data_IF_676276233888
#
_entry.id   IF_676276233888
#
_cell.length_a   1.000
_cell.length_b   1.000
_cell.length_c   1.000
_cell.angle_alpha   90.00
_cell.angle_beta   90.00
_cell.angle_gamma   90.00
#
_symmetry.space_group_name_H-M   'P 1'
#
loop_
_entity.id
_entity.type
_entity.pdbx_description
1 polymer ?
2 non-polymer ?
3 non-polymer ?
4 water ?
#
# COMPACT_ATOMS: atom_id res chain seq x y z
N UNK A 5 -10.53 15.37 -7.75
CA UNK A 5 -11.36 14.86 -8.82
C UNK A 5 -11.62 13.37 -8.70
N UNK A 6 -12.55 13.01 -7.81
CA UNK A 6 -12.84 11.60 -7.56
C UNK A 6 -13.66 11.01 -8.69
N UNK A 7 -13.26 9.85 -9.19
CA UNK A 7 -13.98 9.16 -10.24
C UNK A 7 -14.62 7.90 -9.64
N UNK A 8 -15.95 7.85 -9.68
CA UNK A 8 -16.67 6.73 -9.10
C UNK A 8 -16.87 5.64 -10.13
N UNK A 9 -16.58 4.40 -9.75
CA UNK A 9 -16.73 3.25 -10.64
C UNK A 9 -17.26 2.10 -9.82
N UNK A 10 -18.51 1.73 -10.06
CA UNK A 10 -19.22 0.86 -9.14
C UNK A 10 -19.12 1.42 -7.74
N UNK A 11 -18.65 0.58 -6.83
CA UNK A 11 -18.53 0.94 -5.43
C UNK A 11 -17.13 1.39 -5.07
N UNK A 12 -16.26 1.62 -6.05
CA UNK A 12 -14.91 2.06 -5.79
C UNK A 12 -14.72 3.50 -6.25
N UNK A 13 -13.65 4.12 -5.78
CA UNK A 13 -13.32 5.49 -6.12
C UNK A 13 -11.88 5.53 -6.59
N UNK A 14 -11.65 6.22 -7.71
CA UNK A 14 -10.33 6.38 -8.31
C UNK A 14 -10.02 7.87 -8.40
N UNK A 15 -8.83 8.25 -7.92
CA UNK A 15 -8.42 9.65 -7.92
C UNK A 15 -7.04 9.76 -8.56
N UNK A 16 -6.96 10.53 -9.64
CA UNK A 16 -5.66 10.75 -10.28
C UNK A 16 -4.79 11.62 -9.40
N UNK A 17 -3.56 11.16 -9.13
CA UNK A 17 -2.61 11.94 -8.35
C UNK A 17 -1.49 12.51 -9.19
N UNK A 18 -1.22 11.91 -10.33
CA UNK A 18 -0.13 12.29 -11.22
C UNK A 18 -0.53 11.83 -12.61
N UNK A 19 0.15 12.31 -13.66
CA UNK A 19 -0.26 11.90 -15.01
C UNK A 19 -0.36 10.40 -15.19
N UNK A 20 0.45 9.63 -14.45
CA UNK A 20 0.49 8.18 -14.58
C UNK A 20 0.16 7.45 -13.29
N UNK A 21 -0.44 8.10 -12.29
CA UNK A 21 -0.70 7.49 -10.99
C UNK A 21 -2.12 7.80 -10.55
N UNK A 22 -2.82 6.78 -10.03
CA UNK A 22 -4.14 6.93 -9.46
C UNK A 22 -4.16 6.24 -8.10
N UNK A 23 -4.95 6.78 -7.18
CA UNK A 23 -5.25 6.10 -5.92
C UNK A 23 -6.56 5.34 -6.08
N UNK A 24 -6.58 4.08 -5.67
CA UNK A 24 -7.82 3.31 -5.65
C UNK A 24 -8.32 3.21 -4.22
N UNK A 25 -9.65 3.28 -4.05
CA UNK A 25 -10.25 3.32 -2.72
C UNK A 25 -11.44 2.38 -2.70
N UNK A 26 -11.49 1.51 -1.69
CA UNK A 26 -12.59 0.57 -1.52
C UNK A 26 -13.04 0.62 -0.06
N UNK A 27 -14.27 0.15 0.18
CA UNK A 27 -14.93 0.38 1.46
C UNK A 27 -15.39 -0.93 2.10
N UNK A 28 -15.22 -1.02 3.42
CA UNK A 28 -15.69 -2.14 4.23
C UNK A 28 -16.50 -1.57 5.40
N UNK A 29 -17.74 -2.02 5.55
CA UNK A 29 -18.68 -1.44 6.50
C UNK A 29 -19.19 -2.55 7.41
N UNK A 30 -18.79 -2.49 8.68
CA UNK A 30 -19.14 -3.48 9.68
C UNK A 30 -20.12 -2.89 10.69
N UNK A 31 -20.86 -3.72 11.42
CA UNK A 31 -21.77 -3.17 12.42
C UNK A 31 -21.01 -2.48 13.55
N UNK A 32 -21.62 -1.41 14.07
CA UNK A 32 -20.98 -0.67 15.13
C UNK A 32 -19.76 0.13 14.72
N UNK A 33 -19.54 0.32 13.42
CA UNK A 33 -18.47 1.18 12.94
C UNK A 33 -18.88 1.78 11.61
N UNK A 34 -18.33 2.95 11.31
CA UNK A 34 -18.54 3.52 10.00
C UNK A 34 -17.84 2.71 8.91
N UNK A 35 -18.24 2.95 7.67
CA UNK A 35 -17.52 2.36 6.55
C UNK A 35 -16.08 2.83 6.56
N UNK A 36 -15.15 1.91 6.32
CA UNK A 36 -13.72 2.18 6.41
C UNK A 36 -13.16 2.19 5.00
N UNK A 37 -12.55 3.32 4.62
CA UNK A 37 -11.86 3.43 3.34
C UNK A 37 -10.49 2.79 3.44
N UNK A 38 -10.08 2.11 2.37
CA UNK A 38 -8.70 1.68 2.20
C UNK A 38 -8.20 2.11 0.83
N UNK A 39 -7.00 2.70 0.79
CA UNK A 39 -6.41 3.20 -0.44
C UNK A 39 -5.24 2.35 -0.89
N UNK A 40 -5.15 2.13 -2.21
CA UNK A 40 -3.96 1.61 -2.86
C UNK A 40 -3.58 2.48 -4.05
N UNK A 41 -2.66 2.01 -4.89
CA UNK A 41 -2.17 2.78 -6.02
C UNK A 41 -2.28 2.00 -7.32
N UNK A 42 -2.42 2.75 -8.42
CA UNK A 42 -2.37 2.23 -9.79
C UNK A 42 -1.38 3.11 -10.54
N UNK A 43 -0.42 2.48 -11.23
CA UNK A 43 0.63 3.22 -11.94
C UNK A 43 0.71 2.72 -13.38
N UNK A 44 0.59 3.63 -14.34
CA UNK A 44 0.88 3.29 -15.73
C UNK A 44 2.37 3.52 -15.96
N UNK A 45 3.08 2.47 -16.37
CA UNK A 45 4.50 2.52 -16.66
C UNK A 45 4.64 2.19 -18.14
N UNK A 46 4.68 3.23 -18.97
CA UNK A 46 4.72 3.01 -20.41
C UNK A 46 3.51 2.20 -20.88
N UNK A 47 3.76 0.99 -21.41
CA UNK A 47 2.71 0.15 -21.98
C UNK A 47 2.15 -0.92 -21.06
N UNK A 48 2.28 -0.71 -19.76
CA UNK A 48 1.78 -1.68 -18.79
C UNK A 48 1.35 -0.93 -17.53
N UNK A 49 0.61 -1.62 -16.66
CA UNK A 49 0.11 -1.06 -15.42
C UNK A 49 0.65 -1.86 -14.25
N UNK A 50 0.94 -1.17 -13.14
CA UNK A 50 1.38 -1.78 -11.89
C UNK A 50 0.39 -1.42 -10.78
N UNK A 51 0.12 -2.37 -9.88
CA UNK A 51 -0.84 -2.14 -8.80
C UNK A 51 -0.14 -2.27 -7.45
N UNK A 52 -0.48 -1.38 -6.53
CA UNK A 52 -0.05 -1.46 -5.13
C UNK A 52 -1.29 -1.71 -4.28
N UNK A 53 -1.33 -2.88 -3.63
CA UNK A 53 -2.38 -3.32 -2.72
C UNK A 53 -3.67 -3.75 -3.42
N UNK A 54 -4.31 -4.79 -2.88
CA UNK A 54 -5.66 -5.13 -3.33
C UNK A 54 -6.67 -4.21 -2.67
N UNK A 55 -7.94 -4.43 -2.99
CA UNK A 55 -9.06 -3.90 -2.21
C UNK A 55 -9.36 -4.89 -1.08
N UNK A 56 -10.43 -4.64 -0.32
CA UNK A 56 -10.76 -5.50 0.80
C UNK A 56 -11.13 -6.90 0.34
N UNK A 57 -11.77 -7.03 -0.82
CA UNK A 57 -12.36 -8.28 -1.29
C UNK A 57 -11.97 -8.58 -2.73
N UNK A 58 -12.17 -9.85 -3.10
CA UNK A 58 -11.97 -10.26 -4.49
C UNK A 58 -12.85 -9.47 -5.44
N UNK A 59 -14.13 -9.29 -5.08
CA UNK A 59 -15.07 -8.61 -5.97
C UNK A 59 -14.64 -7.18 -6.25
N UNK A 60 -14.27 -6.46 -5.19
CA UNK A 60 -13.76 -5.10 -5.34
C UNK A 60 -12.49 -5.06 -6.18
N UNK A 61 -11.57 -6.00 -5.91
CA UNK A 61 -10.30 -6.01 -6.64
C UNK A 61 -10.53 -6.29 -8.13
N UNK A 62 -11.44 -7.20 -8.44
CA UNK A 62 -11.81 -7.40 -9.84
C UNK A 62 -12.37 -6.12 -10.45
N UNK A 63 -13.06 -5.31 -9.65
CA UNK A 63 -13.53 -4.03 -10.18
C UNK A 63 -12.38 -3.07 -10.45
N UNK A 64 -11.32 -3.10 -9.62
CA UNK A 64 -10.12 -2.32 -9.94
C UNK A 64 -9.61 -2.69 -11.33
N UNK A 65 -9.56 -3.99 -11.60
CA UNK A 65 -9.05 -4.44 -12.89
C UNK A 65 -9.99 -4.03 -14.03
N UNK A 66 -11.22 -3.98 -13.76
CA UNK A 66 -12.21 -3.58 -14.77
C UNK A 66 -12.09 -2.10 -15.11
N UNK A 67 -11.89 -1.28 -14.05
CA UNK A 67 -11.61 0.13 -14.26
C UNK A 67 -10.33 0.32 -15.07
N UNK A 68 -9.26 -0.42 -14.73
CA UNK A 68 -8.01 -0.32 -15.48
C UNK A 68 -8.25 -0.68 -16.94
N UNK A 69 -8.99 -1.77 -17.18
CA UNK A 69 -9.32 -2.18 -18.54
C UNK A 69 -10.06 -1.09 -19.28
N UNK A 70 -11.00 -0.42 -18.60
CA UNK A 70 -11.84 0.57 -19.27
C UNK A 70 -11.07 1.86 -19.53
N UNK A 71 -10.31 2.33 -18.55
CA UNK A 71 -9.69 3.64 -18.66
C UNK A 71 -8.28 3.62 -19.23
N UNK A 72 -7.53 2.54 -19.03
CA UNK A 72 -6.14 2.48 -19.47
C UNK A 72 -5.94 1.45 -20.57
N UNK A 73 -6.57 0.28 -20.44
CA UNK A 73 -6.57 -0.77 -21.45
C UNK A 73 -5.14 -1.19 -21.82
N UNK A 74 -4.35 -1.49 -20.80
CA UNK A 74 -3.00 -2.03 -20.92
C UNK A 74 -2.87 -3.14 -19.90
N UNK A 75 -1.99 -4.11 -20.14
CA UNK A 75 -1.88 -5.23 -19.19
C UNK A 75 -1.38 -4.78 -17.83
N UNK A 76 -1.87 -5.46 -16.80
CA UNK A 76 -1.38 -5.26 -15.46
C UNK A 76 -0.23 -6.25 -15.26
N UNK A 77 0.99 -5.73 -15.25
CA UNK A 77 2.17 -6.59 -15.28
C UNK A 77 2.44 -7.23 -13.92
N UNK A 78 2.11 -6.53 -12.84
CA UNK A 78 2.36 -7.07 -11.51
C UNK A 78 1.60 -6.27 -10.47
N UNK A 79 1.46 -6.86 -9.29
CA UNK A 79 0.99 -6.16 -8.11
C UNK A 79 1.94 -6.42 -6.95
N UNK A 80 2.18 -5.40 -6.15
CA UNK A 80 2.87 -5.55 -4.88
C UNK A 80 1.90 -5.17 -3.78
N UNK A 81 1.87 -5.96 -2.72
CA UNK A 81 0.95 -5.77 -1.60
C UNK A 81 1.77 -5.55 -0.33
N UNK A 82 1.30 -4.65 0.55
CA UNK A 82 2.22 -4.01 1.49
C UNK A 82 2.14 -4.54 2.93
N UNK A 83 1.21 -5.44 3.25
CA UNK A 83 1.33 -6.33 4.42
C UNK A 83 0.13 -7.28 4.43
N UNK A 84 0.19 -8.29 5.31
CA UNK A 84 -0.79 -9.38 5.33
C UNK A 84 -1.96 -9.04 6.24
N UNK A 85 -2.76 -8.07 5.80
CA UNK A 85 -4.05 -7.74 6.41
C UNK A 85 -5.09 -7.63 5.29
N UNK A 86 -6.37 -7.70 5.68
CA UNK A 86 -7.45 -7.81 4.68
C UNK A 86 -7.50 -6.61 3.75
N UNK A 87 -7.25 -5.40 4.28
CA UNK A 87 -7.36 -4.23 3.41
C UNK A 87 -6.26 -4.17 2.36
N UNK A 88 -5.17 -4.93 2.52
CA UNK A 88 -4.06 -4.90 1.58
C UNK A 88 -3.95 -6.17 0.75
N UNK A 89 -4.43 -7.31 1.27
CA UNK A 89 -4.29 -8.59 0.62
C UNK A 89 -5.60 -9.37 0.53
N UNK A 90 -6.75 -8.73 0.81
CA UNK A 90 -8.00 -9.47 0.77
C UNK A 90 -8.42 -9.91 -0.63
N UNK A 91 -7.85 -9.33 -1.68
CA UNK A 91 -8.29 -9.62 -3.03
C UNK A 91 -7.29 -10.39 -3.88
N UNK A 92 -6.37 -11.13 -3.25
CA UNK A 92 -5.30 -11.80 -4.00
C UNK A 92 -5.85 -12.75 -5.06
N UNK A 93 -6.90 -13.51 -4.72
CA UNK A 93 -7.45 -14.46 -5.69
C UNK A 93 -7.89 -13.75 -6.97
N UNK A 94 -8.47 -12.55 -6.86
CA UNK A 94 -8.87 -11.83 -8.06
C UNK A 94 -7.68 -11.49 -8.93
N UNK A 95 -6.54 -11.12 -8.32
CA UNK A 95 -5.35 -10.85 -9.11
C UNK A 95 -4.84 -12.13 -9.80
N UNK A 96 -4.83 -13.25 -9.07
CA UNK A 96 -4.30 -14.47 -9.65
C UNK A 96 -5.22 -15.01 -10.74
N UNK A 97 -6.53 -14.89 -10.54
CA UNK A 97 -7.48 -15.29 -11.58
C UNK A 97 -7.26 -14.50 -12.85
N UNK A 98 -6.82 -13.25 -12.72
CA UNK A 98 -6.52 -12.41 -13.88
C UNK A 98 -5.13 -12.64 -14.46
N UNK A 99 -4.33 -13.57 -13.91
CA UNK A 99 -3.01 -13.83 -14.44
C UNK A 99 -1.96 -12.80 -14.09
N UNK A 100 -2.15 -12.04 -13.02
CA UNK A 100 -1.22 -10.98 -12.63
C UNK A 100 -0.21 -11.53 -11.64
N UNK A 101 1.08 -11.32 -11.92
CA UNK A 101 2.13 -11.74 -11.01
C UNK A 101 2.11 -10.88 -9.74
N UNK A 102 2.20 -11.52 -8.57
CA UNK A 102 2.06 -10.82 -7.30
C UNK A 102 3.31 -10.95 -6.43
N UNK A 103 3.62 -9.87 -5.70
CA UNK A 103 4.82 -9.75 -4.88
C UNK A 103 4.46 -9.23 -3.50
N UNK A 104 5.14 -9.76 -2.47
CA UNK A 104 4.97 -9.25 -1.13
C UNK A 104 6.28 -9.47 -0.37
N UNK A 105 6.46 -8.71 0.71
CA UNK A 105 7.48 -9.03 1.71
C UNK A 105 7.45 -10.52 2.01
N UNK A 106 8.63 -11.15 2.03
CA UNK A 106 8.68 -12.57 2.39
C UNK A 106 7.91 -12.81 3.68
N UNK A 107 8.08 -11.94 4.68
CA UNK A 107 7.36 -12.10 5.94
C UNK A 107 5.86 -12.04 5.73
N UNK A 108 5.40 -11.20 4.79
CA UNK A 108 3.97 -11.15 4.52
C UNK A 108 3.48 -12.49 3.98
N UNK A 109 4.26 -13.11 3.07
CA UNK A 109 3.86 -14.41 2.55
C UNK A 109 3.92 -15.48 3.64
N UNK A 110 4.87 -15.34 4.56
CA UNK A 110 4.93 -16.24 5.70
C UNK A 110 3.68 -16.10 6.58
N UNK A 111 3.27 -14.85 6.85
CA UNK A 111 2.13 -14.62 7.74
C UNK A 111 0.79 -14.93 7.06
N UNK A 112 0.72 -14.82 5.74
CA UNK A 112 -0.57 -14.84 5.03
C UNK A 112 -1.45 -16.04 5.37
N UNK A 113 -0.96 -17.27 5.43
CA UNK A 113 -1.84 -18.38 5.82
C UNK A 113 -2.53 -18.16 7.15
N UNK A 114 -1.78 -17.75 8.17
CA UNK A 114 -2.39 -17.55 9.49
C UNK A 114 -3.33 -16.37 9.48
N UNK A 115 -2.98 -15.31 8.74
CA UNK A 115 -3.81 -14.11 8.68
C UNK A 115 -5.06 -14.31 7.84
N UNK A 116 -5.20 -15.46 7.21
CA UNK A 116 -6.34 -15.71 6.36
C UNK A 116 -6.24 -15.10 4.99
N UNK A 117 -5.03 -14.78 4.53
CA UNK A 117 -4.81 -14.30 3.17
C UNK A 117 -4.24 -15.40 2.29
N UNK A 118 -4.43 -15.26 0.98
CA UNK A 118 -3.66 -16.01 -0.01
C UNK A 118 -2.32 -15.31 -0.18
N UNK A 119 -1.23 -16.08 -0.16
CA UNK A 119 0.08 -15.48 -0.31
C UNK A 119 0.28 -14.96 -1.72
N UNK A 120 1.10 -13.93 -1.85
CA UNK A 120 1.63 -13.53 -3.14
C UNK A 120 2.53 -14.63 -3.69
N UNK A 121 2.67 -14.64 -5.03
CA UNK A 121 3.40 -15.68 -5.73
C UNK A 121 4.92 -15.54 -5.59
N UNK A 122 5.40 -14.35 -5.22
CA UNK A 122 6.82 -14.06 -5.16
C UNK A 122 7.14 -13.31 -3.88
N UNK A 123 8.30 -13.62 -3.29
CA UNK A 123 8.70 -13.03 -2.02
C UNK A 123 9.81 -12.02 -2.25
N UNK A 124 9.62 -10.81 -1.71
CA UNK A 124 10.66 -9.79 -1.70
C UNK A 124 11.52 -9.96 -0.46
N UNK A 125 12.84 -9.78 -0.60
CA UNK A 125 13.70 -9.67 0.56
C UNK A 125 14.37 -8.30 0.57
N UNK A 126 14.89 -7.92 1.74
CA UNK A 126 15.33 -6.55 1.95
C UNK A 126 16.72 -6.52 2.56
N UNK A 127 17.54 -5.59 2.09
CA UNK A 127 18.85 -5.33 2.67
C UNK A 127 18.73 -4.65 4.04
N UNK A 128 19.88 -4.51 4.71
CA UNK A 128 19.91 -3.90 6.02
C UNK A 128 19.56 -2.42 5.99
N UNK A 129 19.86 -1.72 4.89
CA UNK A 129 19.42 -0.34 4.77
C UNK A 129 17.94 -0.22 4.47
N UNK A 130 17.22 -1.34 4.36
CA UNK A 130 15.78 -1.35 4.14
C UNK A 130 15.34 -1.43 2.69
N UNK A 131 16.22 -1.12 1.74
CA UNK A 131 15.81 -1.16 0.35
C UNK A 131 15.63 -2.59 -0.10
N UNK A 132 14.66 -2.78 -0.99
CA UNK A 132 14.44 -4.12 -1.52
C UNK A 132 15.70 -4.58 -2.25
N UNK A 133 16.00 -5.86 -2.13
CA UNK A 133 17.06 -6.43 -2.97
C UNK A 133 16.53 -6.50 -4.38
N UNK A 134 17.13 -5.77 -5.33
CA UNK A 134 16.52 -5.69 -6.68
C UNK A 134 16.36 -7.03 -7.35
N UNK A 135 17.21 -8.02 -7.04
CA UNK A 135 17.06 -9.33 -7.65
C UNK A 135 15.74 -10.01 -7.28
N UNK A 136 15.08 -9.55 -6.22
CA UNK A 136 13.78 -10.09 -5.86
C UNK A 136 12.62 -9.25 -6.38
N UNK A 137 12.90 -8.12 -7.03
CA UNK A 137 11.86 -7.23 -7.55
C UNK A 137 12.06 -7.02 -9.05
N UNK A 138 12.04 -8.08 -9.85
CA UNK A 138 12.25 -7.89 -11.30
C UNK A 138 11.14 -7.05 -11.89
N UNK A 139 11.53 -6.14 -12.80
CA UNK A 139 10.60 -5.41 -13.67
C UNK A 139 9.65 -4.53 -12.88
N UNK A 140 10.09 -4.05 -11.71
CA UNK A 140 9.28 -3.12 -10.94
C UNK A 140 9.25 -1.71 -11.51
N UNK A 141 10.05 -1.42 -12.54
CA UNK A 141 10.03 -0.11 -13.16
C UNK A 141 10.24 1.00 -12.15
N UNK A 142 9.30 1.94 -12.09
CA UNK A 142 9.46 3.09 -11.19
C UNK A 142 9.10 2.81 -9.74
N UNK A 143 8.62 1.61 -9.41
CA UNK A 143 8.28 1.27 -8.03
C UNK A 143 9.53 1.01 -7.21
N UNK A 144 9.73 1.80 -6.16
CA UNK A 144 10.91 1.73 -5.29
C UNK A 144 10.46 1.27 -3.92
N UNK A 145 10.76 0.01 -3.57
CA UNK A 145 10.15 -0.63 -2.43
C UNK A 145 11.10 -0.61 -1.24
N UNK A 146 10.58 -0.20 -0.09
CA UNK A 146 11.41 0.06 1.09
C UNK A 146 10.75 -0.54 2.33
N UNK A 147 11.53 -1.30 3.09
CA UNK A 147 11.07 -1.81 4.36
C UNK A 147 11.57 -0.88 5.45
N UNK A 148 10.69 -0.10 6.09
CA UNK A 148 11.14 0.90 7.07
C UNK A 148 11.41 0.35 8.46
N UNK A 149 11.14 -0.94 8.68
CA UNK A 149 11.17 -1.50 10.00
C UNK A 149 9.77 -1.76 10.48
N UNK A 150 9.63 -2.53 11.55
CA UNK A 150 8.28 -2.88 12.02
C UNK A 150 7.57 -1.69 12.65
N UNK A 151 6.26 -1.66 12.44
CA UNK A 151 5.45 -0.54 12.91
C UNK A 151 3.99 -0.91 13.05
N UNK A 152 3.17 -0.50 12.08
CA UNK A 152 1.78 -0.96 12.07
C UNK A 152 1.70 -2.47 12.12
N UNK A 153 2.58 -3.15 11.38
CA UNK A 153 2.79 -4.58 11.51
C UNK A 153 4.30 -4.82 11.42
N UNK A 154 4.70 -6.04 11.75
CA UNK A 154 6.12 -6.37 11.62
C UNK A 154 6.55 -6.46 10.17
N UNK A 155 5.61 -6.70 9.25
CA UNK A 155 5.93 -6.94 7.84
C UNK A 155 5.62 -5.76 6.93
N UNK A 156 5.19 -4.61 7.45
CA UNK A 156 4.74 -3.53 6.56
C UNK A 156 5.89 -2.96 5.72
N UNK A 157 5.60 -2.76 4.43
CA UNK A 157 6.53 -2.15 3.50
C UNK A 157 5.89 -0.92 2.88
N UNK A 158 6.72 -0.14 2.18
CA UNK A 158 6.33 1.14 1.62
C UNK A 158 6.88 1.27 0.21
N UNK A 159 6.32 2.19 -0.57
CA UNK A 159 6.56 2.22 -2.01
C UNK A 159 6.63 3.67 -2.49
N UNK A 160 7.76 4.05 -3.07
CA UNK A 160 7.86 5.32 -3.77
C UNK A 160 7.75 5.13 -5.27
N UNK A 161 7.33 6.19 -5.95
CA UNK A 161 7.17 6.15 -7.40
C UNK A 161 8.15 7.11 -8.05
N UNK A 162 9.15 6.54 -8.71
CA UNK A 162 10.15 7.31 -9.46
C UNK A 162 9.48 8.19 -10.52
N UNK A 163 10.00 9.40 -10.69
CA UNK A 163 9.42 10.34 -11.63
C UNK A 163 8.22 11.10 -11.10
N UNK A 164 7.89 10.95 -9.83
CA UNK A 164 6.77 11.64 -9.20
C UNK A 164 7.21 12.14 -7.83
N UNK A 165 6.35 12.93 -7.22
CA UNK A 165 6.56 13.40 -5.85
C UNK A 165 5.90 12.50 -4.82
N UNK A 166 5.58 11.27 -5.18
CA UNK A 166 4.66 10.42 -4.43
C UNK A 166 5.45 9.34 -3.69
N UNK A 167 5.18 9.20 -2.39
CA UNK A 167 5.59 8.01 -1.64
C UNK A 167 4.39 7.47 -0.87
N UNK A 168 4.29 6.14 -0.82
CA UNK A 168 3.13 5.45 -0.24
C UNK A 168 3.51 4.79 1.08
N UNK A 169 2.86 5.21 2.15
CA UNK A 169 3.14 4.63 3.45
C UNK A 169 2.26 3.48 3.87
N UNK A 170 1.21 3.19 3.12
CA UNK A 170 0.31 2.11 3.50
C UNK A 170 -0.29 2.36 4.86
N UNK A 171 -0.41 1.31 5.65
CA UNK A 171 -1.01 1.51 6.96
C UNK A 171 -0.03 2.03 8.01
N UNK A 172 1.25 2.21 7.66
CA UNK A 172 2.21 2.71 8.63
C UNK A 172 1.96 4.18 8.97
N UNK A 173 1.60 4.98 7.97
CA UNK A 173 1.49 6.42 8.09
C UNK A 173 0.03 6.81 8.22
N UNK A 174 -0.24 7.77 9.11
CA UNK A 174 -1.55 8.41 9.24
C UNK A 174 -1.43 9.87 8.87
N UNK A 175 -2.57 10.50 8.58
CA UNK A 175 -2.54 11.89 8.12
C UNK A 175 -2.16 12.84 9.25
N UNK A 176 -1.78 14.07 8.87
CA UNK A 176 -1.24 15.04 9.81
C UNK A 176 -2.22 15.42 10.92
N UNK A 177 -3.52 15.20 10.72
CA UNK A 177 -4.52 15.51 11.74
C UNK A 177 -5.08 14.27 12.42
N UNK A 178 -4.47 13.10 12.23
CA UNK A 178 -5.06 11.87 12.75
C UNK A 178 -5.12 11.87 14.27
N UNK A 179 -6.15 11.23 14.81
CA UNK A 179 -6.36 11.13 16.25
C UNK A 179 -5.89 9.82 16.84
N UNK A 180 -5.37 8.89 16.04
CA UNK A 180 -4.76 7.68 16.58
C UNK A 180 -4.00 6.98 15.47
N UNK A 181 -3.23 5.98 15.86
CA UNK A 181 -2.49 5.14 14.93
C UNK A 181 -3.31 3.96 14.42
N UNK A 182 -4.63 3.99 14.62
CA UNK A 182 -5.47 2.90 14.15
C UNK A 182 -5.34 1.67 15.01
N UNK A 183 -5.49 0.50 14.40
CA UNK A 183 -5.40 -0.74 15.16
C UNK A 183 -3.95 -1.10 15.42
N UNK A 184 -3.63 -1.36 16.68
CA UNK A 184 -2.27 -1.66 17.10
C UNK A 184 -2.12 -3.11 17.54
N UNK A 185 -3.10 -3.96 17.24
CA UNK A 185 -3.07 -5.33 17.71
C UNK A 185 -1.89 -6.12 17.20
N UNK A 186 -1.41 -5.81 15.99
CA UNK A 186 -0.24 -6.43 15.43
C UNK A 186 0.96 -5.49 15.39
N UNK A 187 0.89 -4.37 16.12
CA UNK A 187 1.89 -3.32 16.00
C UNK A 187 3.13 -3.62 16.84
N UNK A 188 4.24 -3.02 16.41
CA UNK A 188 5.52 -3.00 17.14
C UNK A 188 5.65 -1.64 17.80
N UNK A 189 5.15 -1.53 19.03
CA UNK A 189 5.08 -0.23 19.69
C UNK A 189 6.46 0.38 19.94
N UNK A 190 7.47 -0.45 20.18
CA UNK A 190 8.79 0.07 20.48
C UNK A 190 9.46 0.64 19.24
N UNK A 191 9.23 0.04 18.08
CA UNK A 191 9.93 0.42 16.87
C UNK A 191 9.12 1.29 15.91
N UNK A 192 7.84 1.54 16.21
CA UNK A 192 6.98 2.27 15.28
C UNK A 192 7.55 3.64 14.93
N UNK A 193 7.98 4.40 15.95
CA UNK A 193 8.45 5.76 15.71
C UNK A 193 9.64 5.79 14.76
N UNK A 194 10.65 4.96 15.04
CA UNK A 194 11.83 4.92 14.17
C UNK A 194 11.44 4.50 12.76
N UNK A 195 10.49 3.57 12.64
CA UNK A 195 10.08 3.09 11.32
C UNK A 195 9.36 4.18 10.52
N UNK A 196 8.50 4.95 11.18
CA UNK A 196 7.87 6.08 10.49
C UNK A 196 8.91 7.06 9.98
N UNK A 197 9.88 7.43 10.82
CA UNK A 197 10.91 8.36 10.37
C UNK A 197 11.83 7.73 9.33
N UNK A 198 12.05 6.42 9.40
CA UNK A 198 12.82 5.74 8.36
C UNK A 198 12.15 5.85 7.01
N UNK A 199 10.82 5.74 6.97
CA UNK A 199 10.07 5.90 5.73
C UNK A 199 10.28 7.31 5.14
N UNK A 200 10.14 8.33 5.98
CA UNK A 200 10.38 9.69 5.50
C UNK A 200 11.79 9.89 4.98
N UNK A 201 12.78 9.31 5.68
CA UNK A 201 14.18 9.49 5.30
C UNK A 201 14.50 8.80 3.98
N UNK A 202 13.80 7.69 3.68
CA UNK A 202 14.05 6.95 2.44
C UNK A 202 13.47 7.65 1.22
N UNK A 203 12.44 8.46 1.41
CA UNK A 203 11.83 9.24 0.31
C UNK A 203 11.82 10.72 0.70
N UNK A 204 12.99 11.36 0.76
CA UNK A 204 13.03 12.73 1.29
C UNK A 204 12.52 13.77 0.33
N UNK A 205 12.47 13.50 -0.97
CA UNK A 205 11.96 14.45 -1.95
C UNK A 205 10.46 14.33 -2.18
N UNK A 206 9.81 13.35 -1.54
CA UNK A 206 8.39 13.10 -1.75
C UNK A 206 7.57 14.16 -1.01
N UNK A 207 6.77 14.90 -1.76
CA UNK A 207 5.91 15.93 -1.17
C UNK A 207 4.46 15.50 -1.07
N UNK A 208 4.07 14.40 -1.69
CA UNK A 208 2.72 13.88 -1.60
C UNK A 208 2.82 12.50 -0.97
N UNK A 209 2.32 12.38 0.26
CA UNK A 209 2.39 11.17 1.05
C UNK A 209 1.02 10.49 0.98
N UNK A 210 0.99 9.31 0.40
CA UNK A 210 -0.25 8.55 0.24
C UNK A 210 -0.28 7.49 1.33
N UNK A 211 -1.47 7.15 1.82
CA UNK A 211 -1.55 6.22 2.92
C UNK A 211 -2.87 5.49 2.84
N UNK A 212 -3.05 4.51 3.73
CA UNK A 212 -4.11 3.54 3.55
C UNK A 212 -5.47 4.11 3.89
N UNK A 213 -5.56 4.96 4.92
CA UNK A 213 -6.86 5.29 5.49
C UNK A 213 -7.13 6.79 5.60
N UNK A 214 -6.40 7.62 4.85
CA UNK A 214 -6.70 9.03 4.72
C UNK A 214 -6.32 9.46 3.30
N UNK A 215 -6.85 10.62 2.89
CA UNK A 215 -6.49 11.21 1.62
C UNK A 215 -5.01 11.60 1.62
N UNK A 216 -4.41 11.82 0.44
CA UNK A 216 -3.00 12.21 0.40
C UNK A 216 -2.75 13.51 1.17
N UNK A 217 -1.54 13.63 1.72
CA UNK A 217 -1.21 14.71 2.65
C UNK A 217 0.22 15.16 2.40
N UNK A 218 0.62 16.23 3.10
CA UNK A 218 1.98 16.70 3.08
C UNK A 218 2.85 15.78 3.95
N UNK A 219 4.16 16.09 3.98
CA UNK A 219 5.08 15.36 4.84
C UNK A 219 4.77 15.52 6.33
N UNK A 220 3.89 16.46 6.69
CA UNK A 220 3.44 16.54 8.07
C UNK A 220 2.78 15.25 8.52
N UNK A 221 2.30 14.44 7.57
CA UNK A 221 1.80 13.12 7.92
C UNK A 221 2.89 12.28 8.58
N UNK A 222 4.10 12.34 8.05
CA UNK A 222 5.20 11.56 8.61
C UNK A 222 5.58 12.06 9.99
N UNK A 223 5.80 13.37 10.13
CA UNK A 223 6.21 13.89 11.43
C UNK A 223 5.14 13.65 12.49
N UNK A 224 3.86 13.81 12.12
CA UNK A 224 2.79 13.63 13.10
C UNK A 224 2.61 12.16 13.47
N UNK A 225 2.69 11.25 12.49
CA UNK A 225 2.64 9.84 12.80
C UNK A 225 3.78 9.46 13.75
N UNK A 226 4.99 9.89 13.44
CA UNK A 226 6.13 9.56 14.30
C UNK A 226 5.96 10.16 15.68
N UNK A 227 5.48 11.39 15.77
CA UNK A 227 5.30 12.01 17.09
C UNK A 227 4.24 11.29 17.90
N UNK A 228 3.18 10.78 17.27
CA UNK A 228 2.21 9.97 17.99
C UNK A 228 2.83 8.65 18.43
N UNK A 229 3.69 8.06 17.59
CA UNK A 229 4.29 6.79 17.93
C UNK A 229 5.31 6.93 19.04
N UNK A 230 5.96 8.10 19.16
CA UNK A 230 6.86 8.37 20.27
C UNK A 230 6.20 8.02 21.60
N UNK A 231 4.89 8.25 21.71
CA UNK A 231 4.13 7.97 22.93
C UNK A 231 3.87 6.49 23.16
N UNK A 232 4.49 5.63 22.40
CA UNK A 232 4.25 4.18 22.64
C UNK A 232 5.47 3.50 23.26
N UNK A 233 6.57 4.22 23.31
CA UNK A 233 7.83 3.75 23.83
C UNK A 233 7.88 3.82 25.40
X LIG B 1 -2.90 -3.64 8.61
X LIG C 1 -5.12 -0.65 7.40
X LIG D 1 -8.06 -1.34 9.61
X LIG D 1 -5.95 -0.08 10.44
X LIG D 1 -9.47 -1.74 10.09
X LIG D 1 -9.07 -2.97 12.26
X LIG D 1 -7.83 -3.57 12.09
X LIG D 1 -7.51 -4.75 12.74
X LIG D 1 -8.43 -5.34 13.60
X LIG D 1 -9.66 -4.74 13.77
X LIG D 1 -9.99 -3.57 13.11
X LIG D 1 -9.96 -3.12 9.67
X LIG D 1 -9.10 -4.11 9.22
X LIG D 1 -9.57 -5.36 8.87
X LIG D 1 -10.92 -5.64 8.95
X LIG D 1 -11.80 -4.65 9.38
X LIG D 1 -11.31 -3.40 9.75
X LIG D 1 -7.29 -0.60 10.60
X LIG D 1 -5.29 0.52 11.41
X LIG D 1 -4.07 0.91 10.93
X LIG D 1 -4.02 0.54 9.62
X LIG D 1 -5.20 -0.09 9.35
X LIG D 1 -9.39 -1.75 11.55
X LIG D 1 -7.64 -1.59 8.53
#
# INVERSE_FOLDING_TARGET
GSHMGDQRFGDLVFRQLAPNVWQHTSYLDMPGFGAVASNGLIVRDGGRVLVVDTAWTDDQTAQILNWIKQEINLPVALAVVTHAHQDKMGGMDALHAAGIATYANALSNQLAPQEGMVAAQHSLTFAANGWVEPATAPNFGPLKVFYPGPGHTSDNITVGIDGTDIAFGGCLIKDSKAKSLGNLGDADTEHYAASARAFGAAFPKASMIVMSHSAPDSRAAITHTARMADKLR
ZN ZN
ZN ZN
O5E C02 C04 C09 C11 C12 C13 C14 C15 C16 C17 C18 C19 C20 C21 C22 N03 N05 N06 N07 N08 N10 O01
#
